data_IF_480330698448
#
_entry.id   IF_480330698448
#
_cell.length_a   1.000
_cell.length_b   1.000
_cell.length_c   1.000
_cell.angle_alpha   90.00
_cell.angle_beta   90.00
_cell.angle_gamma   90.00
#
_symmetry.space_group_name_H-M   'P 1'
#
loop_
_entity.id
_entity.type
_entity.pdbx_description
1 polymer ?
#
# COMPACT_ATOMS: atom_id res chain seq x y z
N UNK A 1 22.82 6.53 19.01
CA UNK A 1 22.26 6.05 17.48
C UNK A 1 21.17 5.15 18.08
N UNK A 2 20.14 4.87 17.39
CA UNK A 2 19.26 4.21 17.91
C UNK A 2 19.42 2.78 17.23
N UNK A 3 18.63 1.83 17.96
CA UNK A 3 19.18 0.67 17.92
C UNK A 3 18.33 0.17 16.05
N UNK A 4 18.57 -0.34 15.27
CA UNK A 4 18.26 -0.86 13.95
C UNK A 4 17.26 -1.20 13.56
N UNK A 5 16.61 -0.68 13.04
CA UNK A 5 15.02 -2.03 12.61
C UNK A 5 15.68 -2.28 11.27
N UNK A 6 14.74 -4.10 11.03
CA UNK A 6 14.59 -4.34 9.78
C UNK A 6 14.19 -4.53 8.66
N UNK A 7 13.76 -3.99 8.06
CA UNK A 7 12.45 -3.66 6.37
C UNK A 7 13.21 -5.34 5.83
N UNK A 8 11.90 -6.09 5.60
CA UNK A 8 11.93 -6.58 4.16
C UNK A 8 11.42 -6.23 3.23
N UNK A 9 11.56 -6.69 2.09
CA UNK A 9 11.07 -5.65 1.01
C UNK A 9 11.20 -7.04 -0.24
N UNK A 10 9.83 -7.37 -0.62
CA UNK A 10 9.74 -8.87 -1.50
C UNK A 10 10.22 -8.26 -3.09
N UNK A 11 10.66 -9.05 -3.90
CA UNK A 11 10.86 -7.94 -5.28
C UNK A 11 11.76 -6.93 -5.52
N UNK A 12 13.14 -7.46 -4.45
CA UNK A 12 13.59 -6.15 -3.82
C UNK A 12 14.88 -5.53 -5.27
N UNK A 13 14.93 -6.70 -6.71
CA UNK A 13 15.44 -6.35 -8.13
C UNK A 13 14.54 -5.72 -8.77
N UNK A 14 13.36 -5.86 -8.68
CA UNK A 14 12.35 -5.18 -9.48
C UNK A 14 11.97 -3.84 -9.23
N UNK A 15 11.34 -2.80 -10.50
CA UNK A 15 11.50 -1.11 -10.71
C UNK A 15 10.86 -0.65 -9.72
N UNK A 16 10.07 -1.18 -8.61
CA UNK A 16 9.11 -0.25 -7.39
C UNK A 16 10.32 -1.12 -6.19
N UNK A 17 10.88 -2.69 -6.09
CA UNK A 17 11.86 -2.80 -4.65
C UNK A 17 13.09 -1.92 -4.67
N UNK A 18 13.66 -2.25 -6.30
CA UNK A 18 14.85 -1.00 -6.04
C UNK A 18 14.64 0.44 -5.76
N UNK A 19 13.81 0.78 -6.04
CA UNK A 19 13.18 2.67 -5.49
C UNK A 19 13.13 2.51 -4.18
N UNK A 20 12.62 1.46 -3.42
CA UNK A 20 12.35 1.61 -2.23
C UNK A 20 13.54 1.44 -1.48
N UNK A 21 14.17 -0.20 -1.62
CA UNK A 21 15.81 0.11 -0.76
C UNK A 21 16.51 0.89 -0.62
N UNK A 22 16.96 1.93 -2.14
CA UNK A 22 17.00 3.03 -1.42
C UNK A 22 16.78 4.48 -0.94
N UNK A 23 15.23 4.74 -1.23
CA UNK A 23 14.98 5.21 -0.41
C UNK A 23 14.65 5.13 1.55
N UNK A 24 14.32 4.02 1.88
CA UNK A 24 14.46 3.38 2.95
C UNK A 24 15.92 3.77 3.70
N UNK A 25 17.27 2.73 2.54
CA UNK A 25 17.95 3.43 3.37
C UNK A 25 18.83 4.72 3.76
N UNK A 26 18.17 5.92 2.76
CA UNK A 26 18.14 7.19 2.76
C UNK A 26 17.40 8.08 3.95
N UNK A 27 17.11 7.01 4.41
CA UNK A 27 16.10 7.41 5.99
C UNK A 27 14.64 8.25 5.85
N UNK A 28 14.14 7.81 4.25
CA UNK A 28 12.89 8.76 4.03
C UNK A 28 11.58 8.05 5.00
N UNK A 29 11.57 6.76 5.25
CA UNK A 29 10.80 5.79 5.72
C UNK A 29 10.38 5.93 7.28
N UNK A 30 11.46 5.86 7.94
CA UNK A 30 11.51 6.15 9.25
C UNK A 30 12.29 7.24 10.00
N UNK A 31 12.66 8.29 9.14
CA UNK A 31 13.59 9.46 9.51
C UNK A 31 15.01 9.11 9.55
N UNK A 32 15.77 9.87 9.53
CA UNK A 32 17.30 10.19 8.71
C UNK A 32 18.13 9.78 10.47
N UNK A 33 17.58 9.60 11.71
CA UNK A 33 18.44 9.14 13.04
C UNK A 33 17.98 7.49 13.32
N UNK A 34 17.06 6.82 12.23
CA UNK A 34 16.64 5.53 12.71
C UNK A 34 17.41 4.68 11.59
N UNK A 35 18.78 4.13 12.13
CA UNK A 35 19.47 3.09 11.41
C UNK A 35 18.35 1.71 10.41
N UNK A 36 18.32 1.36 9.70
CA UNK A 36 17.98 0.39 9.22
C UNK A 36 18.81 -1.05 8.81
N UNK A 37 18.60 -2.10 8.74
CA UNK A 37 18.92 -3.57 8.12
C UNK A 37 18.09 -3.65 6.99
N UNK A 38 18.54 -3.63 5.79
CA UNK A 38 17.43 -4.21 4.79
C UNK A 38 17.64 -5.56 4.25
N UNK A 39 16.49 -6.16 4.38
CA UNK A 39 16.50 -7.86 3.67
C UNK A 39 15.69 -8.11 2.75
N UNK A 40 16.48 -8.12 1.64
CA UNK A 40 16.09 -7.84 0.38
C UNK A 40 15.98 -9.22 -0.41
N UNK A 41 14.46 -9.66 -0.18
CA UNK A 41 14.18 -10.86 -1.09
C UNK A 41 13.56 -11.18 -2.62
N UNK A 42 14.30 -11.90 -3.15
CA UNK A 42 14.11 -11.75 -4.49
C UNK A 42 13.80 -13.23 -4.88
N UNK A 43 13.49 -14.10 -6.07
CA UNK A 43 13.24 -15.25 -6.71
C UNK A 43 14.80 -15.70 -7.13
N UNK A 44 15.61 -17.01 -7.30
CA UNK A 44 16.27 -17.52 -7.54
C UNK A 44 16.96 -16.81 -9.01
N UNK A 45 16.32 -16.45 -10.05
CA UNK A 45 16.65 -16.14 -11.09
C UNK A 45 16.95 -14.76 -11.21
N UNK A 46 16.50 -14.23 -10.45
CA UNK A 46 16.78 -12.73 -10.01
C UNK A 46 17.79 -11.96 -8.94
N UNK A 47 18.83 -13.21 -8.89
CA UNK A 47 19.76 -13.19 -7.45
C UNK A 47 20.55 -12.32 -7.60
N UNK A 48 21.12 -12.50 -9.03
CA UNK A 48 22.12 -11.60 -9.78
C UNK A 48 22.00 -10.47 -9.59
N UNK A 49 21.03 -9.95 -10.57
CA UNK A 49 20.30 -8.59 -10.20
C UNK A 49 20.15 -7.81 -8.86
N UNK A 50 19.51 -8.76 -7.83
CA UNK A 50 20.19 -8.20 -7.27
C UNK A 50 21.26 -7.60 -5.68
N UNK A 51 22.04 -8.99 -6.22
CA UNK A 51 23.83 -8.70 -6.31
C UNK A 51 23.95 -6.77 -6.67
N UNK A 52 23.57 -6.93 -7.86
CA UNK A 52 23.53 -5.80 -8.03
C UNK A 52 23.19 -4.45 -7.52
N UNK A 53 22.53 -4.38 -6.96
CA UNK A 53 20.91 -3.69 -6.16
C UNK A 53 22.10 -3.70 -4.95
N UNK A 54 22.12 -4.32 -4.30
CA UNK A 54 23.27 -4.71 -3.24
C UNK A 54 24.99 -3.64 -3.37
N UNK A 55 25.13 -3.59 -4.50
CA UNK A 55 26.58 -3.48 -4.80
C UNK A 55 26.59 -1.45 -4.95
N UNK A 56 25.21 -0.88 -5.43
CA UNK A 56 25.16 0.06 -5.11
C UNK A 56 24.41 0.85 -4.43
N UNK A 57 23.72 0.11 -3.35
CA UNK A 57 23.37 0.38 -1.79
C UNK A 57 24.94 0.77 -1.56
N UNK A 58 25.87 0.07 -1.38
CA UNK A 58 27.10 -0.02 -0.45
C UNK A 58 28.08 1.39 -1.45
N UNK A 59 27.66 1.45 -2.58
CA UNK A 59 28.30 2.94 -3.12
C UNK A 59 27.52 3.86 -2.89
N UNK A 60 26.54 3.79 -2.26
CA UNK A 60 25.55 5.02 -1.54
C UNK A 60 26.04 5.60 -0.28
N UNK A 61 26.32 4.37 0.21
CA UNK A 61 27.34 4.88 1.41
C UNK A 61 26.39 5.82 2.82
N UNK A 62 24.65 5.02 2.46
CA UNK A 62 24.17 5.72 3.42
C UNK A 62 24.50 5.54 4.89
N UNK A 63 24.39 6.81 5.67
CA UNK A 63 24.12 6.46 7.06
C UNK A 63 23.77 6.03 7.60
N UNK A 64 22.30 5.63 7.67
CA UNK A 64 21.23 5.16 8.10
C UNK A 64 21.07 3.55 7.96
N UNK A 65 22.30 3.30 6.74
CA UNK A 65 22.02 1.95 6.41
C UNK A 65 23.67 0.98 7.29
N UNK A 66 22.46 0.64 8.16
CA UNK A 66 23.26 -0.72 8.67
C UNK A 66 24.20 -2.08 8.37
N UNK A 67 23.16 -2.42 7.53
CA UNK A 67 23.54 -4.05 7.12
C UNK A 67 22.18 -4.17 5.99
N UNK A 68 22.43 -5.37 5.20
CA UNK A 68 21.71 -5.91 3.99
C UNK A 68 21.93 -7.48 4.24
N UNK A 69 20.78 -7.60 4.01
CA UNK A 69 20.75 -9.13 3.75
C UNK A 69 20.25 -9.54 2.58
N UNK A 70 20.79 -10.52 1.22
CA UNK A 70 20.26 -10.61 0.11
C UNK A 70 19.91 -12.24 0.07
N UNK A 71 18.30 -12.74 -0.29
CA UNK A 71 18.18 -13.87 -0.42
C UNK A 71 17.33 -14.18 -1.07
N UNK A 72 16.97 -15.19 -1.69
CA UNK A 72 15.82 -15.90 -2.25
C UNK A 72 15.06 -16.86 -0.86
N UNK A 73 15.62 -17.10 0.13
CA UNK A 73 14.78 -18.04 1.20
C UNK A 73 13.41 -16.90 1.79
N UNK A 74 12.26 -17.00 1.79
CA UNK A 74 11.15 -16.15 2.94
C UNK A 74 12.06 -16.65 4.93
N UNK A 75 11.97 -17.08 4.50
CA UNK A 75 12.59 -17.85 6.50
C UNK A 75 13.63 -16.86 6.87
N UNK A 76 14.50 -16.58 6.13
CA UNK A 76 15.79 -15.71 5.86
C UNK A 76 15.15 -14.69 5.81
N UNK A 77 14.43 -14.10 4.94
CA UNK A 77 14.39 -12.34 4.54
C UNK A 77 13.67 -11.94 5.39
N UNK A 78 12.51 -13.13 6.05
CA UNK A 78 11.82 -12.23 7.29
C UNK A 78 11.86 -12.58 8.97
N UNK A 79 12.91 -13.17 8.96
CA UNK A 79 13.80 -13.26 10.06
C UNK A 79 13.79 -11.78 10.89
N UNK A 80 13.25 -11.65 11.98
CA UNK A 80 13.61 -10.46 13.35
C UNK A 80 12.67 -9.20 12.31
N UNK A 81 12.17 -9.37 11.03
CA UNK A 81 11.76 -7.97 10.67
C UNK A 81 10.78 -6.87 11.34
N UNK A 82 10.89 -5.84 11.83
CA UNK A 82 9.59 -4.81 12.67
C UNK A 82 9.10 -4.63 10.98
N UNK A 83 9.00 -4.53 9.79
CA UNK A 83 8.24 -3.77 8.45
C UNK A 83 8.71 -4.61 7.32
N UNK A 84 7.80 -5.21 6.68
CA UNK A 84 7.20 -5.61 5.68
C UNK A 84 6.73 -4.94 4.59
N UNK A 85 7.56 -4.86 3.10
CA UNK A 85 6.53 -4.31 1.89
C UNK A 85 6.53 -5.10 1.10
N UNK A 86 5.79 -6.04 0.79
CA UNK A 86 5.53 -7.05 -0.06
C UNK A 86 4.87 -6.33 -1.56
N UNK A 87 5.92 -6.23 -2.41
CA UNK A 87 6.31 -6.12 -3.76
C UNK A 87 5.69 -6.73 -4.74
N UNK A 88 6.79 -8.18 -4.36
CA UNK A 88 6.88 -8.71 -5.35
C UNK A 88 5.11 -9.82 -5.75
N UNK A 89 4.60 -9.70 -6.82
CA UNK A 89 3.69 -10.55 -7.23
C UNK A 89 4.18 -10.80 -9.02
N UNK A 90 3.20 -11.80 -8.84
CA UNK A 90 3.27 -12.23 -10.58
C UNK A 90 2.29 -11.10 -11.16
N UNK A 91 2.82 -10.68 -12.39
CA UNK A 91 2.07 -9.74 -12.92
C UNK A 91 1.21 -10.41 -13.91
N UNK A 92 0.09 -9.58 -13.99
CA UNK A 92 -1.35 -10.22 -15.23
C UNK A 92 -0.13 -10.55 -16.44
N UNK A 93 -0.20 -11.64 -17.10
CA UNK A 93 0.21 -11.73 -18.57
C UNK A 93 -1.15 -12.14 -19.50
N UNK A 94 -0.76 -11.97 -20.75
CA UNK A 94 -1.41 -12.19 -21.89
C UNK A 94 -2.43 -13.43 -21.90
N UNK A 95 -3.94 -13.46 -21.85
CA UNK A 95 -4.67 -14.64 -21.88
C UNK A 95 -4.72 -14.77 -20.27
N UNK A 96 -4.12 -14.41 -19.37
CA UNK A 96 -4.63 -15.17 -17.92
C UNK A 96 -5.41 -14.40 -17.88
N UNK A 97 -6.35 -15.38 -17.11
CA UNK A 97 -7.77 -14.84 -16.51
C UNK A 97 -7.39 -14.45 -14.87
N UNK A 98 -8.55 -13.81 -14.42
CA UNK A 98 -8.68 -13.00 -13.37
C UNK A 98 -8.17 -13.99 -12.02
N UNK A 99 -8.99 -15.32 -12.39
CA UNK A 99 -8.83 -16.96 -11.22
C UNK A 99 -7.37 -16.99 -11.32
N UNK A 100 -6.63 -17.15 -12.49
CA UNK A 100 -5.20 -17.75 -12.85
C UNK A 100 -3.92 -17.07 -12.17
N UNK A 101 -4.57 -15.56 -12.21
CA UNK A 101 -3.37 -14.51 -11.45
C UNK A 101 -3.78 -14.35 -9.83
N UNK A 102 -4.95 -14.65 -9.23
CA UNK A 102 -5.37 -14.64 -7.81
C UNK A 102 -4.65 -15.71 -7.35
N UNK A 103 -4.84 -17.32 -7.83
CA UNK A 103 -4.46 -18.47 -7.62
C UNK A 103 -2.85 -18.17 -7.62
N UNK A 104 -1.59 -17.98 -8.82
CA UNK A 104 -0.89 -17.66 -8.79
C UNK A 104 -0.13 -17.07 -7.79
N UNK A 105 -0.71 -15.70 -7.00
CA UNK A 105 -0.22 -14.84 -6.41
C UNK A 105 -0.77 -15.15 -4.88
N UNK A 106 -1.55 -16.11 -4.65
CA UNK A 106 -2.47 -16.43 -3.54
C UNK A 106 -1.25 -17.58 -3.10
N UNK A 107 -0.21 -18.46 -3.40
CA UNK A 107 0.78 -19.36 -3.54
C UNK A 107 1.93 -18.30 -2.94
N UNK A 108 2.59 -17.26 -3.28
CA UNK A 108 3.51 -16.41 -3.27
C UNK A 108 2.93 -15.98 -2.24
N UNK A 109 1.89 -15.31 -1.75
CA UNK A 109 1.58 -14.19 -0.45
C UNK A 109 1.19 -15.88 0.69
N UNK A 110 0.78 -16.85 1.20
CA UNK A 110 0.45 -17.73 1.73
C UNK A 110 1.84 -18.37 2.04
N UNK A 111 2.81 -18.35 1.03
CA UNK A 111 4.28 -18.56 1.99
C UNK A 111 5.44 -17.56 2.52
N UNK A 112 4.87 -16.17 1.73
CA UNK A 112 5.40 -15.37 2.52
C UNK A 112 4.64 -14.72 4.43
N UNK A 113 3.43 -15.19 3.68
CA UNK A 113 2.24 -15.28 5.42
C UNK A 113 3.17 -15.77 6.24
N UNK A 114 3.27 -16.95 5.93
CA UNK A 114 4.08 -18.63 6.95
C UNK A 114 5.23 -18.07 7.35
N UNK A 115 6.05 -17.53 6.51
CA UNK A 115 7.35 -17.30 6.64
C UNK A 115 7.25 -16.40 8.32
N UNK A 116 6.72 -15.07 8.09
CA UNK A 116 6.48 -13.70 8.79
C UNK A 116 5.85 -14.30 10.17
N UNK A 117 4.81 -15.53 9.81
CA UNK A 117 4.13 -15.90 11.17
C UNK A 117 5.80 -16.36 12.06
N UNK A 118 6.47 -17.19 11.05
CA UNK A 118 7.26 -18.07 11.72
C UNK A 118 8.76 -17.30 12.81
N UNK A 119 8.83 -15.82 11.86
CA UNK A 119 10.56 -15.85 12.30
C UNK A 119 10.40 -14.48 12.40
N UNK A 120 9.01 -13.44 11.69
CA UNK A 120 9.31 -11.97 12.19
C UNK A 120 8.71 -11.34 13.47
N UNK A 121 9.03 -10.44 14.03
CA UNK A 121 8.54 -9.74 15.35
C UNK A 121 7.02 -10.08 15.14
N UNK A 122 6.17 -10.20 16.37
CA UNK A 122 4.83 -10.07 16.32
C UNK A 122 4.51 -8.52 16.24
N UNK A 123 5.27 -7.70 16.82
CA UNK A 123 4.70 -6.50 16.11
C UNK A 123 4.84 -5.71 15.03
N UNK A 124 5.64 -6.87 14.03
CA UNK A 124 5.87 -6.28 12.65
C UNK A 124 4.80 -5.11 11.59
N UNK A 125 4.87 -4.36 10.93
CA UNK A 125 4.12 -3.89 10.21
C UNK A 125 4.10 -3.98 8.78
N UNK A 126 3.09 -4.64 8.12
CA UNK A 126 3.02 -5.32 6.65
C UNK A 126 2.23 -4.66 5.66
N UNK A 127 3.04 -3.76 4.89
CA UNK A 127 2.29 -3.24 3.46
C UNK A 127 2.49 -4.18 2.15
N UNK A 128 1.15 -4.76 2.03
CA UNK A 128 1.29 -4.95 0.26
C UNK A 128 1.12 -4.38 -0.63
N UNK A 129 1.78 -4.31 -1.95
CA UNK A 129 1.62 -3.29 -2.36
C UNK A 129 1.79 -3.81 -3.58
N UNK A 130 1.70 -5.98 -4.44
CA UNK A 130 1.71 -6.44 -5.22
C UNK A 130 0.03 -6.65 -5.19
N UNK A 131 -0.32 -6.64 -6.69
CA UNK A 131 -1.45 -6.84 -6.83
C UNK A 131 -1.85 -7.89 -7.58
N UNK A 132 -3.28 -8.60 -6.97
CA UNK A 132 -4.54 -7.88 -6.16
C UNK A 132 -4.38 -7.40 -4.75
N UNK A 133 -3.95 -5.92 -4.63
CA UNK A 133 -3.37 -5.72 -3.45
C UNK A 133 -3.89 -6.17 -1.65
N UNK A 134 -5.57 -5.89 -1.64
CA UNK A 134 -5.61 -5.82 -1.03
C UNK A 134 -6.57 -7.47 -0.28
N UNK A 135 -6.78 -8.08 -1.53
CA UNK A 135 -6.54 -9.84 -1.76
C UNK A 135 -5.58 -10.41 -1.24
N UNK A 136 -4.04 -10.10 -1.69
CA UNK A 136 -3.27 -10.59 -1.37
C UNK A 136 -2.32 -10.02 0.46
N UNK A 137 -3.35 -9.21 1.14
CA UNK A 137 -2.84 -8.84 1.89
C UNK A 137 -4.14 -9.79 3.29
N UNK A 138 -5.27 -9.86 2.76
CA UNK A 138 -5.98 -10.84 2.91
C UNK A 138 -5.09 -12.13 3.39
N UNK A 139 -4.99 -12.94 2.31
CA UNK A 139 -3.59 -13.94 2.29
C UNK A 139 -2.99 -13.99 2.99
N UNK A 140 -1.68 -12.91 3.33
CA UNK A 140 -1.02 -12.92 3.56
C UNK A 140 -0.94 -13.20 5.27
N UNK A 141 -2.24 -12.19 6.02
CA UNK A 141 -2.28 -11.99 7.08
C UNK A 141 -3.02 -13.51 7.52
N UNK A 142 -4.00 -14.29 7.14
CA UNK A 142 -4.57 -15.37 6.86
C UNK A 142 -3.46 -16.48 7.15
N UNK A 143 -2.49 -16.48 6.64
CA UNK A 143 -1.64 -17.71 6.72
C UNK A 143 -0.26 -17.08 8.12
N UNK A 144 -0.70 -16.15 8.72
CA UNK A 144 0.18 -15.48 9.70
C UNK A 144 -0.57 -15.27 10.76
N UNK A 145 -1.13 -16.68 11.65
CA UNK A 145 -2.49 -16.54 12.83
C UNK A 145 -2.01 -15.97 13.98
N UNK A 146 -0.32 -15.90 14.13
CA UNK A 146 0.20 -15.48 15.54
C UNK A 146 0.36 -13.81 15.43
N UNK A 147 0.27 -13.32 14.79
CA UNK A 147 0.64 -12.06 14.14
C UNK A 147 -0.63 -11.37 13.77
N UNK A 148 -1.13 -10.28 14.52
CA UNK A 148 -2.34 -9.28 14.46
C UNK A 148 -2.49 -9.30 13.25
N UNK A 149 -4.33 -9.56 12.77
CA UNK A 149 -4.18 -9.08 11.27
C UNK A 149 -4.36 -7.28 11.00
N UNK A 150 -4.43 -6.70 12.29
CA UNK A 150 -4.18 -5.30 12.38
C UNK A 150 -2.83 -4.50 11.77
N UNK A 151 -1.77 -5.62 11.89
CA UNK A 151 -0.69 -5.49 11.44
C UNK A 151 -0.56 -5.60 9.68
N UNK A 152 -1.15 -6.24 8.95
CA UNK A 152 -1.52 -6.53 7.61
C UNK A 152 -2.20 -5.20 7.28
N UNK A 153 -1.62 -4.40 5.91
CA UNK A 153 -2.31 -3.31 5.28
C UNK A 153 -2.17 -3.28 3.75
N UNK A 154 -2.97 -3.25 3.12
CA UNK A 154 -2.54 -3.00 1.30
C UNK A 154 -2.84 -1.25 1.34
N UNK A 155 -2.06 -1.57 0.04
CA UNK A 155 -1.42 0.39 -0.70
C UNK A 155 -2.79 0.61 -1.33
N UNK A 156 -3.66 1.49 -1.06
CA UNK A 156 -4.38 2.94 -1.19
C UNK A 156 -3.48 4.03 -1.45
N UNK A 157 -2.07 4.21 -0.81
CA UNK A 157 -2.12 5.45 -0.67
C UNK A 157 -1.50 5.94 -2.54
N UNK A 158 -1.10 4.99 -2.87
CA UNK A 158 -1.02 5.50 -4.63
C UNK A 158 -2.33 6.62 -4.99
N UNK A 159 -3.43 5.96 -4.51
CA UNK A 159 -4.84 6.13 -5.54
C UNK A 159 -4.74 7.83 -4.65
N UNK A 160 -4.81 7.70 -3.25
CA UNK A 160 -4.93 9.10 -2.39
C UNK A 160 -3.83 10.27 -2.64
N UNK A 161 -2.59 9.84 -3.52
CA UNK A 161 -1.99 11.01 -3.62
C UNK A 161 -2.14 10.82 -5.30
N UNK A 162 -2.87 10.83 -6.03
CA UNK A 162 -3.35 10.68 -7.37
C UNK A 162 -4.41 11.68 -7.02
N UNK A 163 -5.63 11.36 -6.07
CA UNK A 163 -6.91 11.91 -5.95
C UNK A 163 -6.34 13.69 -5.51
N UNK A 164 -5.45 13.24 -4.58
CA UNK A 164 -4.79 15.29 -4.22
C UNK A 164 -4.56 15.81 -5.10
N UNK A 165 -3.30 15.08 -6.16
CA UNK A 165 -3.16 15.89 -7.16
C UNK A 165 -3.92 16.13 -8.49
N UNK A 166 -4.93 15.28 -8.73
CA UNK A 166 -6.57 15.99 -9.88
C UNK A 166 -6.71 17.06 -8.50
N UNK A 167 -7.14 17.15 -7.74
CA UNK A 167 -7.93 18.17 -6.99
C UNK A 167 -6.90 19.82 -6.84
N UNK A 168 -5.79 18.92 -6.12
CA UNK A 168 -4.92 20.32 -6.41
C UNK A 168 -4.71 21.14 -7.69
N UNK A 169 -4.74 20.24 -9.35
CA UNK A 169 -4.90 20.73 -10.41
C UNK A 169 -5.87 21.46 -10.80
N UNK A 170 -7.03 20.60 -10.43
CA UNK A 170 -8.39 21.71 -10.64
C UNK A 170 -8.97 22.82 -9.81
N UNK A 171 -8.21 22.66 -9.04
CA UNK A 171 -8.23 24.30 -7.75
C UNK A 171 -7.27 24.92 -7.92
N UNK A 172 -6.18 24.74 -8.93
CA UNK A 172 -5.09 25.68 -8.85
C UNK A 172 -4.19 26.37 -7.69
N UNK A 173 -4.36 24.99 -6.95
CA UNK A 173 -3.27 25.07 -5.59
C UNK A 173 -2.08 23.67 -5.37
N UNK A 174 -1.48 24.34 -4.33
CA UNK A 174 -0.38 23.14 -4.36
C UNK A 174 -1.09 21.93 -3.57
N UNK A 175 -0.39 20.39 -3.96
CA UNK A 175 -0.90 19.76 -3.18
C UNK A 175 -0.80 19.69 -1.48
N UNK A 176 0.10 20.42 -0.82
CA UNK A 176 -0.01 20.59 0.16
C UNK A 176 -0.81 21.39 0.72
N UNK A 177 -1.66 22.39 0.23
CA UNK A 177 -3.12 22.57 0.39
C UNK A 177 -4.14 21.57 0.41
N UNK A 178 -4.08 20.29 0.43
CA UNK A 178 -5.10 19.43 0.42
C UNK A 178 -5.14 18.75 1.41
N UNK A 179 -6.18 18.30 2.41
CA UNK A 179 -6.31 17.62 3.33
C UNK A 179 -7.34 16.64 3.39
N UNK A 180 -7.65 16.04 4.26
CA UNK A 180 -8.74 15.04 4.31
C UNK A 180 -8.81 14.04 2.91
N UNK A 181 -7.88 13.80 1.96
CA UNK A 181 -8.66 12.87 1.23
C UNK A 181 -9.06 11.39 1.61
N UNK A 182 -9.92 11.24 0.79
CA UNK A 182 -10.33 9.60 0.70
C UNK A 182 -10.26 8.75 0.00
N UNK A 183 -9.62 7.71 -0.07
CA UNK A 183 -10.25 6.73 -0.89
C UNK A 183 -10.26 5.35 0.08
N UNK A 184 -11.70 4.98 -0.89
CA UNK A 184 -12.88 3.81 -0.04
C UNK A 184 -12.58 2.69 -1.10
N UNK A 185 -12.50 1.58 -0.39
CA UNK A 185 -12.45 0.34 -0.70
C UNK A 185 -11.34 -0.34 -1.31
N UNK A 186 -11.85 -1.24 -2.90
CA UNK A 186 -10.71 -2.13 -3.11
C UNK A 186 -9.43 -0.86 -4.19
N UNK A 187 -7.78 -1.58 -4.11
CA UNK A 187 -7.25 -1.12 -5.50
C UNK A 187 -7.70 -1.57 -6.53
N UNK A 188 -8.76 -0.66 -6.92
CA UNK A 188 -8.77 -1.23 -8.47
C UNK A 188 -9.91 -0.49 -9.10
N UNK A 189 -10.03 -0.87 -9.80
CA UNK A 189 -10.89 0.38 -10.85
C UNK A 189 -12.18 0.69 -10.15
N UNK A 190 -13.28 0.09 -9.22
CA UNK A 190 -14.18 0.73 -7.99
C UNK A 190 -13.94 1.23 -6.98
N UNK A 191 -12.57 1.77 -6.90
CA UNK A 191 -12.28 2.28 -5.91
C UNK A 191 -13.26 3.36 -5.95
N UNK A 192 -13.12 4.42 -4.60
CA UNK A 192 -14.42 5.18 -4.67
C UNK A 192 -13.08 7.01 -4.19
N UNK A 193 -12.51 7.47 -4.84
CA UNK A 193 -12.27 8.81 -4.21
C UNK A 193 -13.24 9.73 -4.04
N UNK A 194 -13.21 10.14 -2.51
CA UNK A 194 -14.38 10.98 -1.97
C UNK A 194 -13.36 12.34 -1.30
N UNK A 195 -14.09 13.41 -2.06
CA UNK A 195 -13.76 14.22 -1.32
C UNK A 195 -14.72 15.41 -0.56
N UNK A 196 -15.66 14.41 -0.53
CA UNK A 196 -16.86 15.11 0.51
C UNK A 196 -16.46 15.70 2.13
N UNK A 197 -15.44 15.12 2.73
CA UNK A 197 -14.81 15.67 3.75
C UNK A 197 -13.41 16.70 3.22
N UNK A 198 -13.22 16.60 2.00
CA UNK A 198 -11.27 17.08 2.01
C UNK A 198 -11.66 18.71 1.69
N UNK A 199 -11.06 19.44 2.66
CA UNK A 199 -10.08 20.77 2.10
C UNK A 199 -9.24 21.02 1.43
N UNK A 200 -9.51 22.41 0.98
CA UNK A 200 -8.19 23.11 0.01
C UNK A 200 -7.90 24.17 0.44
N UNK A 201 -6.72 24.64 0.83
CA UNK A 201 -6.26 25.71 1.76
C UNK A 201 -7.15 26.22 2.68
N UNK A 202 -7.99 24.96 3.49
CA UNK A 202 -8.58 25.06 5.14
C UNK A 202 -10.34 25.51 4.19
N UNK A 203 -10.58 25.62 3.30
CA UNK A 203 -11.76 25.81 2.26
C UNK A 203 -12.59 24.26 2.64
N UNK A 204 -13.88 24.00 2.37
CA UNK A 204 -14.11 22.54 1.30
C UNK A 204 -13.86 22.15 -0.01
N UNK A 205 -13.55 21.24 0.20
CA UNK A 205 -13.43 21.05 -1.46
C UNK A 205 -14.70 20.82 -2.41
N UNK A 206 -15.76 19.90 -1.92
CA UNK A 206 -17.13 19.93 -2.74
C UNK A 206 -17.28 21.30 -3.17
N UNK A 207 -17.44 22.63 -2.23
CA UNK A 207 -17.55 24.16 -2.43
C UNK A 207 -16.98 24.63 -3.83
N UNK A 208 -15.55 23.34 -4.09
CA UNK A 208 -15.06 24.62 -5.22
C UNK A 208 -14.85 23.97 -6.47
N UNK A 209 -15.57 23.17 -6.57
CA UNK A 209 -15.99 22.38 -7.96
C UNK A 209 -17.07 21.53 -8.21
N UNK A 210 -17.53 21.48 -9.31
CA UNK A 210 -19.18 21.31 -10.06
C UNK A 210 -19.02 19.60 -9.40
N UNK A 211 -20.03 18.98 -9.71
CA UNK A 211 -20.95 17.75 -9.49
C UNK A 211 -20.29 16.71 -10.77
N UNK A 212 -20.70 17.58 -11.93
CA UNK A 212 -20.18 17.22 -13.16
C UNK A 212 -18.60 16.60 -13.65
N UNK A 213 -17.94 17.68 -12.87
CA UNK A 213 -16.37 17.50 -12.96
C UNK A 213 -16.24 16.27 -12.27
N UNK A 214 -16.66 16.17 -10.75
CA UNK A 214 -16.23 15.00 -9.83
C UNK A 214 -16.67 13.86 -10.72
N UNK A 215 -17.67 13.59 -10.67
CA UNK A 215 -18.66 12.36 -11.44
C UNK A 215 -17.72 12.19 -12.36
N UNK A 216 -17.48 12.73 -13.44
CA UNK A 216 -17.56 12.67 -15.41
C UNK A 216 -16.11 12.58 -15.36
N UNK A 217 -14.99 13.23 -14.40
CA UNK A 217 -13.46 13.25 -14.82
C UNK A 217 -12.69 12.94 -13.52
N UNK A 218 -12.91 13.77 -12.46
CA UNK A 218 -12.02 13.11 -11.28
C UNK A 218 -12.02 11.99 -10.77
N UNK A 219 -13.23 11.38 -10.11
CA UNK A 219 -13.26 9.53 -10.24
C UNK A 219 -12.74 8.89 -11.46
N UNK A 220 -13.12 8.89 -12.71
CA UNK A 220 -12.82 7.89 -13.44
C UNK A 220 -11.32 8.46 -13.66
N UNK A 221 -10.51 9.58 -13.96
CA UNK A 221 -9.74 9.47 -14.08
C UNK A 221 -8.53 9.10 -13.38
N UNK A 222 -8.82 9.09 -11.79
CA UNK A 222 -8.54 8.24 -10.40
C UNK A 222 -8.44 6.98 -10.73
N UNK A 223 -9.09 6.55 -10.90
CA UNK A 223 -9.77 4.94 -11.34
C UNK A 223 -8.98 4.28 -11.91
N UNK A 224 -8.87 4.87 -13.16
CA UNK A 224 -8.03 4.63 -14.90
C UNK A 224 -6.43 5.02 -14.68
N UNK A 225 -6.42 6.03 -13.83
CA UNK A 225 -4.47 6.24 -14.01
C UNK A 225 -3.61 5.08 -13.99
N UNK A 226 -3.71 4.48 -13.34
CA UNK A 226 -2.95 3.40 -13.69
C UNK A 226 -3.12 2.79 -15.14
N UNK A 227 -3.42 2.49 -15.95
CA UNK A 227 -4.07 2.46 -17.35
C UNK A 227 -3.75 2.82 -17.92
N UNK A 228 -4.13 4.44 -17.61
CA UNK A 228 -3.63 5.40 -18.83
C UNK A 228 -1.40 5.58 -18.64
N UNK A 229 -1.07 5.46 -17.69
CA UNK A 229 0.59 5.33 -17.25
C UNK A 229 0.91 4.13 -17.98
N UNK A 230 0.29 2.85 -18.41
CA UNK A 230 0.58 1.64 -19.27
C UNK A 230 1.41 2.45 -20.35
N UNK A 231 -0.39 2.81 -20.95
CA UNK A 231 -0.58 3.23 -22.36
C UNK A 231 0.74 4.00 -22.51
N UNK A 232 0.53 5.08 -21.68
CA UNK A 232 1.77 5.85 -21.92
C UNK A 232 3.22 5.92 -22.22
N UNK A 233 3.48 4.77 -21.24
CA UNK A 233 4.89 4.42 -20.49
C UNK A 233 5.49 3.00 -21.16
N UNK A 234 4.26 2.26 -21.65
CA UNK A 234 4.58 0.92 -21.79
C UNK A 234 5.29 0.15 -20.42
N UNK A 235 5.10 1.04 -19.47
CA UNK A 235 5.03 -0.46 -17.71
C UNK A 235 4.25 0.57 -16.82
N UNK A 236 3.81 -0.53 -15.96
CA UNK A 236 3.72 0.34 -15.02
C UNK A 236 4.05 1.38 -14.08
N UNK A 237 3.14 2.19 -12.90
CA UNK A 237 3.78 2.75 -12.23
C UNK A 237 5.07 2.06 -11.67
N UNK A 238 5.95 2.75 -11.46
CA UNK A 238 7.14 2.34 -10.05
C UNK A 238 7.42 3.66 -9.46
N UNK A 239 8.37 4.76 -9.92
CA UNK A 239 8.34 5.63 -8.78
C UNK A 239 7.23 5.63 -7.91
N UNK A 240 6.44 5.91 -8.48
CA UNK A 240 4.84 6.72 -8.19
C UNK A 240 4.67 5.75 -6.84
N UNK A 241 5.03 4.64 -7.27
CA UNK A 241 4.38 2.96 -6.03
C UNK A 241 5.16 3.18 -5.01
N UNK A 242 6.43 3.16 -5.54
CA UNK A 242 7.14 3.36 -4.29
C UNK A 242 6.82 4.58 -3.43
N UNK A 243 7.19 6.01 -4.02
CA UNK A 243 7.00 7.01 -3.02
C UNK A 243 5.70 6.84 -2.53
N UNK A 244 4.25 6.63 -2.64
CA UNK A 244 3.29 6.19 -2.01
C UNK A 244 3.75 4.88 -0.76
N UNK A 245 4.02 4.31 -1.27
CA UNK A 245 4.99 2.93 -0.01
C UNK A 245 5.47 3.57 0.55
N UNK A 246 6.97 4.84 0.76
CA UNK A 246 7.14 5.07 2.24
C UNK A 246 6.40 5.86 2.25
N UNK A 247 5.35 6.77 1.76
CA UNK A 247 4.37 7.45 2.39
C UNK A 247 3.51 6.93 3.42
N UNK A 248 2.74 5.69 2.37
CA UNK A 248 2.50 5.28 4.00
C UNK A 248 3.02 4.79 4.98
N UNK A 249 3.94 3.83 5.06
CA UNK A 249 4.68 3.56 6.31
C UNK A 249 5.35 4.42 6.80
N UNK A 250 5.57 5.84 6.53
CA UNK A 250 6.14 7.09 7.27
C UNK A 250 4.90 6.97 8.09
N UNK A 251 3.60 7.22 7.88
CA UNK A 251 2.75 8.14 8.35
C UNK A 251 2.25 6.97 9.48
N UNK A 252 2.28 5.41 9.03
CA UNK A 252 2.00 4.75 9.95
C UNK A 252 2.85 4.32 11.56
N UNK A 253 4.37 4.40 10.83
CA UNK A 253 5.27 4.37 11.54
C UNK A 253 5.41 5.48 12.85
N UNK A 254 5.78 7.04 12.27
CA UNK A 254 5.77 7.91 12.88
C UNK A 254 3.92 9.08 13.23
N UNK A 255 2.93 8.72 12.28
CA UNK A 255 1.99 9.66 12.56
C UNK A 255 1.73 10.21 11.60
N UNK A 256 0.30 10.22 11.09
CA UNK A 256 -0.17 11.64 10.64
C UNK A 256 -0.04 12.93 10.87
N UNK A 257 -0.21 13.91 10.12
CA UNK A 257 -0.52 15.49 10.14
C UNK A 257 -1.26 15.87 11.31
N UNK A 258 -1.43 16.43 12.36
CA UNK A 258 -2.72 17.11 13.31
C UNK A 258 -3.71 17.59 12.35
N UNK A 259 -5.42 17.11 12.64
CA UNK A 259 -6.01 17.72 11.85
C UNK A 259 -6.11 17.21 10.27
N UNK A 260 -6.07 16.06 10.07
CA UNK A 260 -5.00 14.99 8.57
C UNK A 260 -5.70 14.08 8.97
N UNK A 261 -5.83 12.95 7.47
CA UNK A 261 -5.97 11.67 7.85
C UNK A 261 -5.66 10.98 6.42
N UNK A 262 -5.26 9.74 6.27
CA UNK A 262 -4.98 9.16 5.18
C UNK A 262 -5.48 7.66 4.88
N UNK A 263 -5.31 7.29 3.58
CA UNK A 263 -6.02 6.29 3.02
C UNK A 263 -5.32 4.77 3.19
N UNK A 264 -6.12 4.19 4.32
CA UNK A 264 -5.55 2.41 4.49
C UNK A 264 -6.42 1.54 4.46
N UNK A 265 -6.03 0.89 2.65
CA UNK A 265 -6.60 -0.77 3.22
C UNK A 265 -5.81 -1.37 3.89
N UNK A 266 -7.67 -1.76 5.33
CA UNK A 266 -7.12 -2.38 6.39
C UNK A 266 -7.93 -3.50 6.62
N UNK A 267 -8.34 -4.14 7.53
CA UNK A 267 -9.43 -5.39 8.08
C UNK A 267 -10.72 -5.19 8.53
N UNK A 268 -11.43 -4.86 7.89
CA UNK A 268 -12.83 -4.57 7.91
C UNK A 268 -13.36 -4.71 9.66
N UNK A 269 -13.76 -3.92 10.02
CA UNK A 269 -14.41 -4.15 11.11
C UNK A 269 -15.80 -3.59 11.85
N UNK A 270 -16.58 -3.68 10.49
CA UNK A 270 -17.76 -3.04 10.64
C UNK A 270 -18.23 -1.99 10.71
N UNK A 271 -16.84 -0.64 10.61
CA UNK A 271 -16.88 0.33 10.19
C UNK A 271 -17.97 0.94 9.12
N UNK A 272 -18.93 1.52 9.31
CA UNK A 272 -19.64 2.33 7.91
C UNK A 272 -20.27 1.06 6.97
N UNK A 273 -20.48 0.13 7.74
CA UNK A 273 -21.21 -0.95 7.45
C UNK A 273 -20.52 -1.61 6.44
N UNK A 274 -19.65 -1.64 6.53
CA UNK A 274 -18.71 -2.84 5.54
C UNK A 274 -17.84 -3.97 6.87
N UNK A 275 -18.93 -5.31 6.35
CA UNK A 275 -18.75 -6.37 7.08
C UNK A 275 -17.55 -6.89 7.63
N UNK A 276 -16.91 -7.48 8.31
CA UNK A 276 -15.38 -7.98 8.56
C UNK A 276 -15.45 -9.37 7.79
N UNK A 277 -13.75 -9.36 7.29
CA UNK A 277 -13.51 -10.72 6.46
C UNK A 277 -13.00 -10.39 5.35
N UNK A 278 -12.70 -9.21 5.15
CA UNK A 278 -12.21 -8.71 4.14
C UNK A 278 -10.95 -7.35 4.05
N UNK A 279 -10.47 -6.90 3.28
CA UNK A 279 -9.27 -6.00 3.46
C UNK A 279 -9.73 -4.88 2.93
N UNK A 280 -10.27 -3.73 3.27
CA UNK A 280 -11.02 -2.46 2.68
C UNK A 280 -9.97 -1.05 2.76
N UNK A 281 -10.25 -0.43 2.22
CA UNK A 281 -9.49 1.17 2.45
C UNK A 281 -10.46 2.47 2.91
N UNK A 282 -9.81 2.85 4.03
CA UNK A 282 -10.54 3.28 4.83
C UNK A 282 -9.77 5.16 5.21
N UNK A 283 -10.39 6.28 5.53
CA UNK A 283 -9.19 7.32 5.85
C UNK A 283 -9.10 6.28 7.27
N UNK A 284 -7.76 6.82 7.48
CA UNK A 284 -7.43 6.66 8.88
C UNK A 284 -5.96 7.55 9.77
N UNK A 285 -6.14 7.80 11.07
CA UNK A 285 -5.10 8.49 11.61
C UNK A 285 -4.69 7.35 12.47
N UNK A 286 -2.73 7.71 11.96
CA UNK A 286 -2.02 7.32 12.74
C UNK A 286 -0.90 7.76 13.76
N UNK A 287 -0.99 7.12 14.83
CA UNK A 287 -0.09 7.26 15.86
C UNK A 287 0.72 6.13 17.01
N UNK A 288 1.92 6.69 16.90
CA UNK A 288 2.17 5.75 17.91
C UNK A 288 2.63 4.27 17.12
N UNK A 289 2.95 4.24 16.00
CA UNK A 289 2.96 3.44 15.31
C UNK A 289 1.34 2.20 14.62
N UNK A 290 0.31 2.88 15.19
CA UNK A 290 -1.11 2.36 15.04
C UNK A 290 -1.97 3.19 13.96
N UNK A 291 -2.93 2.57 14.07
CA UNK A 291 -3.96 3.54 13.29
C UNK A 291 -5.68 3.33 14.16
N UNK A 292 -6.00 4.34 13.74
CA UNK A 292 -7.36 4.45 14.09
C UNK A 292 -8.44 4.60 12.78
N UNK A 293 -9.77 3.91 12.52
CA UNK A 293 -10.66 4.30 11.29
C UNK A 293 -11.34 5.77 11.85
N UNK A 294 -11.14 6.68 10.91
CA UNK A 294 -11.90 8.18 10.93
C UNK A 294 -13.35 7.79 11.43
N UNK A 295 -14.21 8.13 12.36
CA UNK A 295 -15.70 7.79 12.22
C UNK A 295 -16.42 8.73 11.99
N UNK A 296 -17.78 8.65 11.86
CA UNK A 296 -18.33 9.94 12.42
C UNK A 296 -18.81 10.79 10.64
N UNK A 297 -17.84 10.43 9.79
CA UNK A 297 -17.85 11.05 8.31
C UNK A 297 -19.46 10.66 7.53
N UNK A 298 -20.03 11.62 7.50
CA UNK A 298 -21.28 11.34 6.58
C UNK A 298 -21.12 11.01 5.20
N UNK A 299 -21.83 9.92 5.06
CA UNK A 299 -21.63 8.90 3.98
C UNK A 299 -23.30 9.38 3.11
N UNK A 300 -23.54 10.30 1.92
CA UNK A 300 -24.67 10.10 1.59
C UNK A 300 -24.84 9.14 0.04
N UNK A 301 -25.97 9.07 -0.68
CA UNK A 301 -26.19 7.90 -1.05
C UNK A 301 -25.91 7.49 -2.42
N UNK A 302 -24.87 9.17 -2.89
CA UNK A 302 -23.79 8.57 -3.80
C UNK A 302 -22.61 8.48 -3.46
N UNK A 303 -22.29 8.41 -2.30
CA UNK A 303 -20.67 7.47 -1.65
C UNK A 303 -21.32 6.27 -1.29
N UNK A 304 -21.87 5.93 -0.69
CA UNK A 304 -23.05 4.78 -0.35
C UNK A 304 -23.35 3.43 -1.10
N UNK A 305 -23.36 4.23 -2.70
CA UNK A 305 -23.11 3.21 -3.99
C UNK A 305 -22.00 2.52 -4.29
N UNK A 306 -21.24 4.04 -3.89
CA UNK A 306 -19.49 3.08 -4.74
C UNK A 306 -18.97 2.59 -3.56
N UNK A 307 -19.28 3.15 -2.34
CA UNK A 307 -18.58 1.67 -1.96
C UNK A 307 -19.01 0.74 -1.35
N UNK A 308 -20.33 0.16 -1.69
CA UNK A 308 -20.93 -0.68 -1.93
C UNK A 308 -20.55 -1.83 -3.30
N UNK A 309 -20.19 -0.78 -3.98
CA UNK A 309 -19.94 -1.22 -5.15
C UNK A 309 -18.17 -2.17 -5.27
N UNK A 310 -17.70 -1.22 -4.82
CA UNK A 310 -16.06 -1.80 -4.19
C UNK A 310 -16.24 -3.09 -3.22
N UNK A 311 -16.89 -2.76 -2.59
CA UNK A 311 -17.15 -3.97 -1.32
C UNK A 311 -17.67 -5.03 -2.08
N UNK A 312 -18.21 -4.85 -2.45
CA UNK A 312 -18.90 -6.61 -3.74
C UNK A 312 -17.69 -7.21 -4.36
N UNK A 313 -17.01 -6.39 -4.92
CA UNK A 313 -15.98 -6.55 -5.99
C UNK A 313 -14.74 -7.07 -4.45
N UNK A 314 -14.53 -6.74 -3.53
CA UNK A 314 -13.56 -7.62 -2.33
C UNK A 314 -14.48 -8.55 -1.75
N UNK A 315 -16.01 -8.81 -2.04
CA UNK A 315 -16.19 -10.00 -1.34
C UNK A 315 -16.51 -11.21 -2.61
N UNK A 316 -16.19 -11.11 -3.86
CA UNK A 316 -16.23 -11.96 -5.25
C UNK A 316 -14.46 -11.99 -4.76
N UNK A 317 -13.53 -11.43 -4.78
CA UNK A 317 -12.00 -12.02 -4.47
C UNK A 317 -12.08 -12.47 -3.74
N UNK A 318 -12.22 -12.23 -2.40
CA UNK A 318 -12.62 -13.15 -1.49
C UNK A 318 -13.23 -14.53 -1.86
N UNK A 319 -14.14 -14.55 -1.96
CA UNK A 319 -14.68 -16.43 -2.39
C UNK A 319 -13.96 -17.09 -3.56
N UNK A 320 -13.32 -16.39 -4.12
CA UNK A 320 -12.61 -16.97 -5.44
C UNK A 320 -11.29 -17.45 -4.38
N UNK A 321 -11.11 -17.28 -3.65
CA UNK A 321 -9.47 -17.70 -3.20
C UNK A 321 -10.21 -18.48 -1.34
N UNK A 322 -11.38 -18.71 -1.46
CA UNK A 322 -11.76 -19.23 0.06
C UNK A 322 -10.78 -20.31 0.63
N UNK A 323 -10.71 -21.54 -0.45
CA UNK A 323 -9.92 -22.19 -0.08
C UNK A 323 -7.89 -22.51 0.53
N UNK A 324 -7.63 -21.17 -0.06
CA UNK A 324 -6.58 -20.40 0.59
C UNK A 324 -6.26 -19.52 1.97
N UNK A 325 -7.27 -19.37 2.56
CA UNK A 325 -7.25 -18.43 3.88
C UNK A 325 -7.29 -19.20 4.63
#
# INVERSE_FOLDING_TARGET
MKAPVRVTITGAAGQIGYQLAFRIASGQMLGSDQPVILQLLEIPPALPALHGVVMELDDCAFGTLAGIVATDDPNVAFKDSDYALLVGARPRGPGMERKDLLEANAAIFSVQGKAMNDHANRDIKVLVVGNPANTNALIASSNAPDIDAANFTAMTRLDHNRAMAQLATKTGKHVNDISRMTIWGNHSATQYPDISNSTVAGKNAPDMVDKEWLAGEFIPVVQKRGAAIIEARGASSAASAASAAIDHMHDWALGTPDGDWVSMAIPADGSYGIEPGIIYSYPVRCSGGRYEIVQDLNIDDFSRTRMDATEAELREERAAIEELL
#
